data_IF_673052577189
#
_entry.id   IF_673052577189
#
_cell.length_a   1.000
_cell.length_b   1.000
_cell.length_c   1.000
_cell.angle_alpha   90.00
_cell.angle_beta   90.00
_cell.angle_gamma   90.00
#
_symmetry.space_group_name_H-M   'P 1'
#
loop_
_entity.id
_entity.type
_entity.pdbx_description
1 polymer ?
#
# COMPACT_ATOMS: atom_id res chain seq x y z
N UNK A 1 -10.13 -7.92 18.54
CA UNK A 1 -9.91 -6.90 16.83
C UNK A 1 -9.06 -7.78 15.65
N UNK A 2 -9.93 -7.61 14.52
CA UNK A 2 -9.07 -8.38 13.41
C UNK A 2 -8.75 -6.50 12.80
N UNK A 3 -7.21 -6.93 12.56
CA UNK A 3 -6.69 -5.48 11.62
C UNK A 3 -6.49 -6.21 10.22
N UNK A 4 -6.90 -5.61 8.93
CA UNK A 4 -6.61 -6.25 7.70
C UNK A 4 -5.96 -5.11 7.36
N UNK A 5 -4.48 -6.23 6.47
CA UNK A 5 -4.03 -5.64 6.16
C UNK A 5 -4.39 -5.46 4.80
N UNK A 6 -3.03 -4.52 4.31
CA UNK A 6 -2.92 -4.53 2.25
C UNK A 6 -1.28 -3.98 2.02
N UNK A 7 -1.26 -5.30 0.79
CA UNK A 7 -0.04 -5.05 0.42
C UNK A 7 -0.64 -4.41 -1.35
N UNK A 8 -0.10 -3.47 -1.36
CA UNK A 8 -0.61 -2.86 -2.43
C UNK A 8 0.50 -2.71 -3.39
N UNK A 9 0.47 -3.45 -4.72
CA UNK A 9 1.84 -2.96 -5.64
C UNK A 9 1.54 -1.31 -6.18
N UNK A 10 2.29 -1.33 -6.72
CA UNK A 10 2.47 -0.14 -7.41
C UNK A 10 3.30 0.10 -9.08
N UNK A 11 3.24 0.29 -9.87
CA UNK A 11 4.63 0.46 -10.77
C UNK A 11 4.84 1.71 -11.03
N UNK A 12 6.23 2.46 -10.43
CA UNK A 12 6.62 3.66 -10.61
C UNK A 12 7.46 4.09 -11.66
N UNK A 13 7.18 4.43 -12.96
CA UNK A 13 7.86 4.49 -14.25
C UNK A 13 9.47 2.80 -14.44
N UNK A 14 8.13 2.27 -14.24
CA UNK A 14 8.38 0.66 -14.81
C UNK A 14 8.95 -0.14 -13.46
N UNK A 15 9.22 0.62 -12.38
CA UNK A 15 9.76 -0.51 -11.21
C UNK A 15 8.95 -0.52 -10.21
N UNK A 16 8.26 -1.87 -9.87
CA UNK A 16 7.19 -2.16 -8.78
C UNK A 16 8.09 -1.55 -7.54
N UNK A 17 6.39 -1.64 -6.22
CA UNK A 17 7.14 -1.24 -5.12
C UNK A 17 5.42 -1.77 -4.66
N UNK A 18 6.07 -1.73 -3.34
CA UNK A 18 4.68 -2.51 -2.63
C UNK A 18 4.44 -1.57 -1.58
N UNK A 19 3.15 -0.60 -1.73
CA UNK A 19 3.12 0.13 -0.33
C UNK A 19 2.08 -0.62 0.92
N UNK A 20 2.43 -0.81 1.99
CA UNK A 20 2.14 -1.49 2.90
C UNK A 20 1.05 -0.81 3.97
N UNK A 21 -0.51 -1.09 3.74
CA UNK A 21 -1.36 -0.19 5.07
C UNK A 21 -2.17 -1.26 5.80
N UNK A 22 -2.65 -0.82 6.39
CA UNK A 22 -4.10 -1.64 7.12
C UNK A 22 -5.25 -0.56 7.47
N UNK A 23 -6.08 -0.90 8.44
CA UNK A 23 -7.50 -0.28 8.37
C UNK A 23 -7.40 0.44 9.74
N UNK A 24 -5.95 0.15 10.22
CA UNK A 24 -5.96 1.15 11.75
C UNK A 24 -6.09 2.89 11.42
N UNK A 25 -6.33 3.09 9.95
CA UNK A 25 -6.31 4.30 9.44
C UNK A 25 -7.55 4.73 9.42
N UNK A 26 -8.25 5.47 9.85
CA UNK A 26 -9.47 5.94 9.65
C UNK A 26 -10.31 6.20 7.99
N UNK A 27 -9.22 6.39 7.35
CA UNK A 27 -9.16 6.14 5.48
C UNK A 27 -9.32 5.11 4.92
N UNK A 28 -8.85 4.08 6.00
CA UNK A 28 -8.66 2.66 5.14
C UNK A 28 -9.69 2.06 5.36
N UNK A 29 -10.87 1.41 4.75
CA UNK A 29 -11.82 0.81 5.32
C UNK A 29 -12.17 -0.65 4.25
N UNK A 30 -11.54 -1.01 2.98
CA UNK A 30 -11.31 -1.49 2.19
C UNK A 30 -10.28 -1.82 1.36
N UNK A 31 -10.05 -2.52 0.46
CA UNK A 31 -9.07 -2.71 -0.68
C UNK A 31 -9.34 -1.56 -1.52
N UNK A 32 -10.49 -0.91 -1.69
CA UNK A 32 -10.13 0.32 -3.08
C UNK A 32 -10.22 1.32 -1.98
N UNK A 33 -10.19 1.79 -0.69
CA UNK A 33 -9.81 2.75 0.20
C UNK A 33 -7.97 2.96 0.03
N UNK A 34 -8.05 1.04 0.51
CA UNK A 34 -6.72 1.16 0.44
C UNK A 34 -5.58 1.40 -0.54
N UNK A 35 -6.32 1.22 -1.77
CA UNK A 35 -5.63 0.97 -3.53
C UNK A 35 -5.57 2.50 -3.74
N UNK A 36 -6.55 3.41 -3.62
CA UNK A 36 -6.42 5.32 -3.72
C UNK A 36 -5.35 5.88 -3.05
N UNK A 37 -5.19 5.57 -1.21
CA UNK A 37 -4.69 5.96 -0.86
C UNK A 37 -3.15 5.50 -1.15
N UNK A 38 -2.66 4.42 -1.52
CA UNK A 38 -1.40 3.81 -2.01
C UNK A 38 -1.19 4.93 -3.14
N UNK A 39 -1.73 5.32 -4.46
CA UNK A 39 -1.70 5.54 -4.92
C UNK A 39 -1.25 6.95 -4.93
N UNK A 40 -2.34 7.53 -4.31
CA UNK A 40 -1.50 9.47 -3.65
C UNK A 40 -0.54 9.14 -2.33
N UNK A 41 -0.24 8.14 -2.15
CA UNK A 41 0.93 7.94 -1.74
C UNK A 41 2.10 8.05 -2.40
N UNK A 42 1.95 7.29 -3.30
CA UNK A 42 2.97 7.36 -4.62
C UNK A 42 3.28 8.62 -4.83
N UNK A 43 2.42 8.94 -5.72
CA UNK A 43 2.41 10.35 -6.23
C UNK A 43 3.28 11.50 -5.15
N UNK A 44 3.00 11.42 -3.99
CA UNK A 44 3.61 12.04 -2.93
C UNK A 44 4.69 11.60 -2.67
N UNK A 45 5.20 10.74 -2.60
CA UNK A 45 6.89 10.48 -2.38
C UNK A 45 7.86 10.53 -3.80
N UNK A 46 6.79 9.97 -4.92
CA UNK A 46 7.79 10.38 -6.35
C UNK A 46 6.87 11.40 -6.94
N UNK A 47 7.04 12.56 -6.74
CA UNK A 47 6.34 13.88 -7.53
C UNK A 47 6.90 14.11 -8.74
N UNK A 48 8.35 13.35 -8.93
CA UNK A 48 9.01 13.43 -10.41
C UNK A 48 8.10 12.47 -11.40
N UNK A 49 7.94 11.60 -11.33
CA UNK A 49 7.15 10.54 -11.51
C UNK A 49 6.37 10.42 -12.58
N UNK A 50 6.85 10.20 -14.09
CA UNK A 50 6.13 10.23 -15.31
C UNK A 50 4.50 9.23 -15.48
N UNK A 51 4.78 8.12 -14.84
CA UNK A 51 3.88 7.19 -14.17
C UNK A 51 3.82 6.07 -13.45
N UNK A 52 2.46 6.37 -12.64
CA UNK A 52 2.17 5.65 -11.76
C UNK A 52 0.85 4.74 -11.82
N UNK A 53 1.05 3.10 -11.83
CA UNK A 53 0.08 2.13 -12.04
C UNK A 53 -0.11 1.42 -10.61
N UNK A 54 -1.40 1.53 -11.16
CA UNK A 54 -2.03 0.04 -9.90
C UNK A 54 -1.90 -1.37 -10.09
N UNK A 55 -1.33 -1.99 -9.89
CA UNK A 55 -0.78 -3.59 -10.25
C UNK A 55 -1.60 -4.67 -9.93
N UNK A 56 -1.25 -4.58 -8.64
CA UNK A 56 -2.05 -5.53 -8.00
C UNK A 56 -2.67 -5.24 -5.96
N UNK A 57 -3.10 -5.96 -5.51
CA UNK A 57 -3.64 -5.64 -3.99
C UNK A 57 -3.92 -6.99 -3.57
N UNK A 58 -3.18 -7.26 -2.52
CA UNK A 58 -3.39 -8.56 -1.53
C UNK A 58 -3.81 -7.67 0.01
N UNK A 59 -4.69 -8.73 0.36
CA UNK A 59 -5.47 -8.38 1.87
C UNK A 59 -5.39 -9.50 2.70
N UNK A 60 -5.11 -9.23 3.67
CA UNK A 60 -4.74 -10.44 4.32
C UNK A 60 -4.97 -9.77 5.86
N UNK A 61 -5.06 -10.90 6.87
CA UNK A 61 -5.69 -10.50 8.63
C UNK A 61 -4.35 -10.03 9.15
N UNK A 62 -4.27 -9.26 10.30
CA UNK A 62 -2.89 -9.31 10.83
C UNK A 62 -3.64 -9.38 11.97
N UNK A 63 -2.25 -10.14 12.90
CA UNK A 63 -2.57 -10.15 14.47
C UNK A 63 -2.81 -8.69 15.12
N UNK A 64 -3.63 -8.73 16.14
CA UNK A 64 -3.94 -6.94 16.66
C UNK A 64 -2.00 -6.28 16.87
N UNK A 65 -1.38 -7.22 17.46
CA UNK A 65 -0.33 -6.88 18.29
C UNK A 65 0.82 -6.71 16.66
N UNK A 66 0.62 -7.45 15.81
CA UNK A 66 1.84 -7.10 14.63
C UNK A 66 1.06 -6.41 13.20
N UNK A 67 -0.01 -5.30 13.55
CA UNK A 67 -0.33 -4.29 12.65
C UNK A 67 0.92 -3.66 12.12
N UNK A 68 0.63 -2.76 10.71
CA UNK A 68 2.35 -2.01 10.59
C UNK A 68 2.21 -1.12 11.68
N UNK A 69 1.85 -0.43 11.94
CA UNK A 69 1.42 0.60 12.66
C UNK A 69 1.82 2.03 11.89
N UNK A 70 1.95 1.90 10.58
CA UNK A 70 2.26 3.37 10.19
C UNK A 70 2.38 2.82 8.45
N UNK A 71 2.08 3.53 7.63
CA UNK A 71 2.60 3.53 6.20
C UNK A 71 3.48 4.08 5.88
N UNK A 72 4.06 2.61 4.95
CA UNK A 72 5.37 2.81 4.09
C UNK A 72 5.35 2.24 3.19
N UNK A 73 6.35 2.65 2.02
CA UNK A 73 6.66 1.79 0.57
C UNK A 73 8.01 0.77 0.74
N UNK A 74 7.77 0.40 0.51
CA UNK A 74 9.02 -0.52 0.27
C UNK A 74 8.92 -1.29 -1.30
N UNK A 75 10.46 -1.45 -1.45
CA UNK A 75 10.72 -1.97 -2.97
C UNK A 75 10.16 -3.15 -2.98
N UNK A 76 9.41 -3.87 -4.04
CA UNK A 76 9.08 -5.12 -4.70
C UNK A 76 9.99 -5.84 -4.85
N UNK A 77 10.98 -6.71 -3.94
CA UNK A 77 12.08 -7.22 -4.21
C UNK A 77 11.82 -8.96 -4.33
N UNK A 78 12.63 -9.11 -5.99
CA UNK A 78 11.76 -10.62 -5.88
C UNK A 78 12.30 -11.65 -4.79
N UNK A 79 11.84 -12.20 -4.60
CA UNK A 79 12.12 -13.20 -3.49
C UNK A 79 12.54 -14.57 -3.96
#
# INVERSE_FOLDING_TARGET
>A
MTVMGYDITVEIDGVESVVQLDDTYPAINDWRTATEFALQLAEHMHPDANNIQFVDCAEFELEEYKSYGYIHEAPCVLQ
#
